data_IF_503361533058
#
_entry.id   IF_503361533058
#
_cell.length_a   1.000
_cell.length_b   1.000
_cell.length_c   1.000
_cell.angle_alpha   90.00
_cell.angle_beta   90.00
_cell.angle_gamma   90.00
#
_symmetry.space_group_name_H-M   'P 1'
#
loop_
_entity.id
_entity.type
_entity.pdbx_description
1 polymer ?
#
# COMPACT_ATOMS: atom_id res chain seq x y z
N UNK A 1 35.35 -4.30 -11.42
CA UNK A 1 35.45 -5.62 -12.43
C UNK A 1 34.42 -5.07 -13.85
N UNK A 2 33.90 -4.25 -14.29
CA UNK A 2 33.37 -3.58 -15.25
C UNK A 2 34.20 -2.73 -16.02
N UNK A 3 34.95 -1.81 -14.58
CA UNK A 3 35.80 -0.49 -15.38
C UNK A 3 36.96 -1.28 -15.89
N UNK A 4 37.76 -2.30 -15.99
CA UNK A 4 38.53 -2.89 -16.17
C UNK A 4 37.94 -3.54 -17.93
N UNK A 5 36.84 -4.35 -17.39
CA UNK A 5 36.28 -5.09 -18.75
C UNK A 5 35.99 -4.34 -20.05
N UNK A 6 35.36 -2.86 -19.39
CA UNK A 6 34.78 -1.96 -20.86
C UNK A 6 35.92 -0.60 -21.03
N UNK A 7 37.27 -0.73 -20.46
CA UNK A 7 38.20 0.05 -20.45
C UNK A 7 37.48 1.56 -20.08
N UNK A 8 36.73 1.83 -19.37
CA UNK A 8 36.05 2.72 -18.81
C UNK A 8 37.14 3.66 -17.83
N UNK A 9 36.73 5.06 -17.50
CA UNK A 9 37.88 5.85 -16.70
C UNK A 9 36.73 6.08 -15.63
N UNK A 10 37.41 6.27 -14.23
CA UNK A 10 36.83 6.49 -12.86
C UNK A 10 35.91 7.58 -13.20
N UNK A 11 36.05 8.99 -13.42
CA UNK A 11 34.86 9.86 -14.00
C UNK A 11 34.13 9.64 -15.37
N UNK A 12 33.73 8.67 -16.32
CA UNK A 12 32.84 8.16 -16.94
C UNK A 12 32.09 7.09 -16.07
N UNK A 13 32.44 6.57 -15.43
CA UNK A 13 32.05 5.68 -14.60
C UNK A 13 31.24 6.06 -13.30
N UNK A 14 31.39 7.38 -12.88
CA UNK A 14 30.65 8.24 -11.82
C UNK A 14 29.29 8.77 -12.64
N UNK A 15 29.63 9.03 -13.54
CA UNK A 15 28.97 9.64 -14.79
C UNK A 15 27.61 8.95 -15.01
N UNK A 16 28.21 7.86 -16.01
CA UNK A 16 26.99 6.47 -15.91
C UNK A 16 25.71 5.97 -14.71
N UNK A 17 26.86 6.42 -13.52
CA UNK A 17 26.17 5.57 -12.43
C UNK A 17 25.21 7.05 -12.47
N UNK A 18 25.72 7.98 -12.12
CA UNK A 18 24.36 9.30 -11.95
C UNK A 18 23.25 9.16 -13.36
N UNK A 19 23.78 8.93 -14.34
CA UNK A 19 22.79 8.81 -15.14
C UNK A 19 21.84 7.39 -15.17
N UNK A 20 22.35 6.35 -14.52
CA UNK A 20 21.84 5.68 -14.35
C UNK A 20 20.62 5.61 -13.28
N UNK A 21 21.01 6.07 -11.91
CA UNK A 21 20.54 6.30 -11.20
C UNK A 21 19.36 7.92 -11.15
N UNK A 22 19.29 8.71 -12.33
CA UNK A 22 18.52 9.29 -12.29
C UNK A 22 17.78 9.30 -13.67
N UNK A 23 17.55 7.71 -14.37
CA UNK A 23 16.40 7.42 -15.17
C UNK A 23 15.93 6.51 -14.83
N UNK A 24 16.43 5.78 -13.42
CA UNK A 24 15.36 4.44 -12.81
C UNK A 24 14.38 5.19 -12.77
N UNK A 25 13.44 6.08 -12.29
CA UNK A 25 12.36 6.15 -11.95
C UNK A 25 11.22 6.68 -13.08
N UNK A 26 11.97 6.74 -14.30
CA UNK A 26 11.69 7.17 -15.86
C UNK A 26 11.32 5.78 -16.24
N UNK A 27 12.10 4.79 -15.79
CA UNK A 27 11.97 3.29 -16.95
C UNK A 27 10.62 2.87 -15.85
N UNK A 28 9.93 3.19 -15.38
CA UNK A 28 8.42 2.60 -14.83
C UNK A 28 7.51 3.51 -15.51
N UNK A 29 7.74 4.42 -16.63
CA UNK A 29 6.88 5.23 -17.74
C UNK A 29 6.56 6.78 -16.99
N UNK A 30 5.20 6.79 -17.64
CA UNK A 30 5.09 8.56 -17.29
C UNK A 30 4.33 8.35 -15.78
N UNK A 31 4.94 8.71 -14.59
CA UNK A 31 4.69 8.47 -13.18
C UNK A 31 3.45 9.52 -13.27
N UNK A 32 3.54 10.62 -13.75
CA UNK A 32 3.03 11.97 -13.17
C UNK A 32 2.06 12.10 -14.69
N UNK A 33 0.97 11.56 -14.94
CA UNK A 33 -0.26 11.65 -15.16
C UNK A 33 -1.14 11.36 -14.43
N UNK A 34 -2.34 11.75 -14.68
CA UNK A 34 -3.45 11.42 -14.19
C UNK A 34 -4.05 9.85 -13.00
N UNK A 35 -3.84 9.12 -13.84
CA UNK A 35 -3.72 7.71 -12.31
C UNK A 35 -2.30 7.93 -11.84
N UNK A 36 -0.96 8.26 -12.18
CA UNK A 36 0.35 7.71 -11.20
C UNK A 36 0.07 8.97 -10.21
N UNK A 37 -0.09 9.98 -10.83
CA UNK A 37 -0.70 11.51 -9.29
C UNK A 37 -1.77 11.19 -8.43
N UNK A 38 -2.79 10.63 -8.91
CA UNK A 38 -3.83 9.19 -7.84
C UNK A 38 -3.33 8.77 -7.34
N UNK A 39 -2.44 7.81 -7.50
CA UNK A 39 -1.90 6.82 -6.86
C UNK A 39 -0.72 7.71 -6.09
N UNK A 40 0.03 8.40 -6.45
CA UNK A 40 0.92 8.95 -5.69
C UNK A 40 0.30 10.16 -4.41
N UNK A 41 -1.05 10.51 -4.19
CA UNK A 41 -2.01 11.22 -3.69
C UNK A 41 -2.29 10.46 -2.60
N UNK A 42 -2.76 8.90 -2.87
CA UNK A 42 -3.34 8.10 -1.73
C UNK A 42 -1.93 7.70 -1.13
N UNK A 43 -1.12 7.24 -1.43
CA UNK A 43 0.03 6.69 -0.48
C UNK A 43 0.87 7.82 -0.04
N UNK A 44 0.16 8.80 0.16
CA UNK A 44 0.53 10.38 0.73
C UNK A 44 -0.48 10.04 1.75
N UNK A 45 -1.61 10.28 1.47
CA UNK A 45 -2.56 10.23 2.32
C UNK A 45 -3.01 8.61 3.30
N UNK A 46 -2.59 8.07 2.61
CA UNK A 46 -2.35 6.31 3.28
C UNK A 46 -0.80 6.19 4.40
N UNK A 47 -0.49 7.27 4.20
CA UNK A 47 1.17 7.42 4.85
C UNK A 47 1.80 5.56 4.83
N UNK A 48 1.66 5.27 2.97
CA UNK A 48 2.36 4.27 2.91
C UNK A 48 3.88 4.79 2.02
N UNK A 49 3.60 6.11 1.15
CA UNK A 49 4.90 6.68 0.83
C UNK A 49 5.92 5.94 -0.07
N UNK A 50 5.69 5.14 -0.30
CA UNK A 50 6.89 3.80 -1.23
C UNK A 50 8.38 4.95 -1.97
N UNK A 51 8.01 5.98 -2.29
CA UNK A 51 8.96 6.41 -2.97
C UNK A 51 9.83 6.87 -4.50
N UNK A 52 8.77 5.29 -4.83
CA UNK A 52 9.12 5.80 -6.17
C UNK A 52 8.74 6.63 -6.96
N UNK A 53 7.80 7.55 -6.57
CA UNK A 53 7.79 8.59 -7.09
C UNK A 53 7.36 9.74 -6.01
N UNK A 54 8.60 11.11 -6.36
CA UNK A 54 8.36 11.76 -5.31
C UNK A 54 8.23 13.57 -6.08
N UNK A 55 7.71 13.91 -5.56
CA UNK A 55 7.75 15.88 -6.10
C UNK A 55 9.45 16.59 -6.45
N UNK A 56 9.79 16.66 -7.25
CA UNK A 56 11.50 16.85 -7.43
C UNK A 56 11.28 18.73 -7.25
N UNK A 57 9.76 19.09 -8.00
CA UNK A 57 9.60 21.12 -7.83
C UNK A 57 9.87 21.21 -6.58
N UNK A 58 10.14 22.29 -5.97
CA UNK A 58 10.12 23.11 -4.50
C UNK A 58 9.03 23.43 -4.22
N UNK A 59 7.92 23.94 -4.75
CA UNK A 59 6.82 23.95 -5.24
C UNK A 59 5.66 22.71 -4.82
N UNK A 60 6.05 21.42 -5.58
CA UNK A 60 5.89 20.05 -5.56
C UNK A 60 5.57 19.78 -4.38
N UNK A 61 6.85 20.22 -3.77
CA UNK A 61 6.97 19.17 -2.50
C UNK A 61 6.76 20.42 -1.44
N UNK A 62 6.44 21.67 -1.26
CA UNK A 62 5.70 22.35 -0.21
C UNK A 62 3.85 21.97 -0.65
N UNK A 63 3.45 21.81 -1.88
CA UNK A 63 1.63 21.33 -2.14
C UNK A 63 1.73 20.19 -1.14
N UNK A 64 2.73 19.20 -1.16
CA UNK A 64 2.75 17.95 -0.72
C UNK A 64 2.52 17.84 0.86
N UNK A 65 3.34 18.55 1.54
CA UNK A 65 3.59 19.35 2.79
C UNK A 65 2.12 19.99 3.73
N UNK A 66 1.54 20.67 2.99
CA UNK A 66 0.13 21.41 2.86
C UNK A 66 -1.13 20.20 2.93
N UNK A 67 -0.49 19.74 1.84
CA UNK A 67 -1.59 18.21 1.65
C UNK A 67 -1.67 17.07 2.75
N UNK A 68 -0.24 16.83 2.79
CA UNK A 68 -0.57 15.66 4.55
C UNK A 68 -1.09 16.36 5.52
N UNK A 69 -0.38 17.28 6.03
CA UNK A 69 -1.04 18.19 7.11
C UNK A 69 -2.43 18.24 7.16
N UNK A 70 -3.61 18.01 6.23
CA UNK A 70 -4.83 18.34 6.27
C UNK A 70 -5.01 17.01 5.75
N UNK A 71 -4.74 15.97 5.03
CA UNK A 71 -5.23 14.60 4.25
C UNK A 71 -5.75 13.43 5.55
N UNK A 72 -3.43 13.42 6.07
CA UNK A 72 -3.44 12.45 6.73
C UNK A 72 -4.66 12.49 7.71
N UNK A 73 -4.97 13.59 8.76
CA UNK A 73 -6.17 13.02 9.56
C UNK A 73 -7.55 13.25 9.09
N UNK A 74 -7.68 13.33 8.28
CA UNK A 74 -9.06 13.33 7.51
C UNK A 74 -9.39 12.21 7.12
N UNK A 75 -7.99 11.59 6.62
CA UNK A 75 -8.05 10.03 6.29
C UNK A 75 -8.12 9.04 7.07
N UNK A 76 -6.94 9.29 8.20
CA UNK A 76 -7.40 8.24 9.65
C UNK A 76 -9.03 8.49 10.48
N UNK A 77 -9.51 9.97 10.01
CA UNK A 77 -10.88 9.72 10.39
C UNK A 77 -11.54 8.93 9.46
N UNK A 78 -11.55 8.91 8.26
CA UNK A 78 -12.11 7.97 7.32
C UNK A 78 -11.84 6.35 7.43
N UNK A 79 -11.02 6.48 8.03
CA UNK A 79 -10.31 5.07 8.12
C UNK A 79 -11.26 4.10 9.34
N UNK A 80 -10.74 5.17 10.25
CA UNK A 80 -11.98 4.73 11.48
C UNK A 80 -13.53 4.96 11.26
N UNK A 81 -14.04 5.71 10.49
CA UNK A 81 -15.55 5.51 10.36
C UNK A 81 -15.79 3.97 9.53
N UNK A 82 -14.66 3.86 8.53
CA UNK A 82 -14.98 2.64 7.44
C UNK A 82 -15.00 1.35 8.48
N UNK A 83 -14.09 1.58 9.62
CA UNK A 83 -13.97 0.75 10.43
C UNK A 83 -14.75 -0.07 11.29
N UNK A 84 -15.49 1.66 11.86
CA UNK A 84 -16.68 1.16 12.98
C UNK A 84 -18.03 0.54 12.14
N UNK A 85 -17.93 0.60 10.37
CA UNK A 85 -19.32 0.54 9.99
C UNK A 85 -18.86 -1.33 9.53
N UNK A 86 -17.57 -1.46 9.49
CA UNK A 86 -17.15 -3.01 8.92
C UNK A 86 -17.96 -3.72 9.77
N UNK A 87 -17.43 -3.26 11.20
CA UNK A 87 -17.45 -3.88 12.82
C UNK A 87 -19.43 -4.17 13.20
N UNK A 88 -20.13 -3.02 12.87
CA UNK A 88 -21.26 -3.19 12.71
C UNK A 88 -21.77 -3.94 11.76
N UNK A 89 -21.28 -4.37 10.39
CA UNK A 89 -21.61 -5.41 9.76
C UNK A 89 -21.47 -6.40 9.75
N UNK A 90 -20.30 -6.66 10.67
CA UNK A 90 -19.85 -8.26 11.31
C UNK A 90 -20.55 -8.70 12.21
N UNK A 91 -21.07 -7.67 13.37
CA UNK A 91 -21.82 -7.68 14.16
C UNK A 91 -23.26 -8.34 13.60
N UNK A 92 -23.66 -7.55 12.96
CA UNK A 92 -25.13 -8.47 12.02
C UNK A 92 -25.16 -9.67 11.09
N UNK A 93 -23.69 -10.38 10.57
CA UNK A 93 -23.31 -10.95 10.21
C UNK A 93 -23.57 -12.36 11.13
N UNK A 94 -22.75 -12.15 12.38
CA UNK A 94 -22.21 -13.10 13.08
C UNK A 94 -23.38 -13.00 13.51
N UNK A 95 -24.82 -12.57 14.12
CA UNK A 95 -26.05 -12.55 14.79
C UNK A 95 -26.81 -13.53 14.13
N UNK A 96 -26.59 -12.91 12.59
CA UNK A 96 -27.60 -13.99 11.41
C UNK A 96 -27.13 -15.43 11.06
N UNK A 97 -25.79 -15.39 11.14
CA UNK A 97 -25.26 -17.13 11.52
C UNK A 97 -25.34 -17.78 12.62
N UNK A 98 -25.48 -17.36 14.14
CA UNK A 98 -25.69 -17.55 15.05
C UNK A 98 -26.93 -18.22 15.05
N UNK A 99 -27.78 -17.79 14.79
CA UNK A 99 -30.03 -17.44 14.85
C UNK A 99 -30.14 -18.17 13.76
N UNK A 100 -29.46 -18.40 12.51
CA UNK A 100 -29.44 -19.73 11.15
C UNK A 100 -29.04 -20.90 11.83
N UNK A 101 -28.30 -21.11 12.46
CA UNK A 101 -27.28 -22.19 13.11
C UNK A 101 -28.18 -22.76 14.52
N UNK A 102 -29.24 -21.93 14.92
CA UNK A 102 -30.08 -22.43 16.05
C UNK A 102 -29.21 -22.10 17.66
N UNK A 103 -28.00 -21.26 17.77
CA UNK A 103 -27.35 -21.46 18.87
C UNK A 103 -28.20 -20.18 19.98
N UNK A 104 -28.05 -20.61 21.35
CA UNK A 104 -28.97 -19.80 22.27
C UNK A 104 -28.27 -18.72 22.65
N UNK A 105 -27.12 -18.51 21.95
CA UNK A 105 -26.39 -17.41 22.51
C UNK A 105 -26.28 -16.54 21.20
N UNK A 106 -26.95 -15.72 20.98
CA UNK A 106 -27.20 -14.87 19.87
C UNK A 106 -26.58 -13.38 19.67
N UNK A 107 -25.64 -13.26 21.05
CA UNK A 107 -24.66 -11.76 21.04
C UNK A 107 -23.29 -12.23 20.68
N UNK A 108 -22.98 -11.10 19.84
CA UNK A 108 -22.05 -11.30 19.08
C UNK A 108 -20.93 -10.71 20.21
N UNK A 109 -19.75 -12.06 20.88
CA UNK A 109 -18.59 -11.37 21.98
C UNK A 109 -17.71 -10.74 21.00
N UNK A 110 -16.57 -9.68 21.75
CA UNK A 110 -15.22 -9.28 21.24
C UNK A 110 -14.55 -10.45 20.33
N UNK A 111 -14.53 -11.76 21.15
CA UNK A 111 -13.69 -12.62 20.74
C UNK A 111 -14.47 -12.74 19.09
N UNK A 112 -15.38 -12.73 18.94
CA UNK A 112 -16.02 -13.27 17.60
C UNK A 112 -15.20 -12.26 16.67
N UNK A 113 -15.21 -11.12 17.09
CA UNK A 113 -15.17 -9.83 16.18
C UNK A 113 -13.49 -9.79 16.13
N UNK A 114 -13.10 -10.39 16.85
CA UNK A 114 -11.94 -10.22 16.72
C UNK A 114 -11.21 -11.73 15.69
N UNK A 115 -11.98 -12.80 15.65
CA UNK A 115 -11.61 -13.55 14.95
C UNK A 115 -12.12 -13.31 13.35
N UNK A 116 -13.19 -12.36 12.82
CA UNK A 116 -13.78 -12.08 11.96
C UNK A 116 -12.80 -10.86 11.35
N UNK A 117 -12.22 -9.50 12.17
CA UNK A 117 -11.17 -8.96 11.85
C UNK A 117 -10.03 -9.69 11.35
N UNK A 118 -9.66 -10.62 11.66
CA UNK A 118 -8.13 -11.37 12.17
C UNK A 118 -8.65 -12.22 10.12
N UNK A 119 -9.33 -13.13 10.61
CA UNK A 119 -9.85 -13.74 9.09
C UNK A 119 -10.37 -12.77 8.04
N UNK A 120 -11.13 -11.83 8.26
CA UNK A 120 -10.82 -10.91 6.75
C UNK A 120 -9.80 -9.94 6.10
N UNK A 121 -8.73 -9.78 7.01
CA UNK A 121 -7.41 -9.47 7.43
C UNK A 121 -6.46 -10.50 6.31
N UNK A 122 -6.43 -11.59 6.87
CA UNK A 122 -5.65 -12.62 6.36
C UNK A 122 -6.25 -13.07 4.94
N UNK A 123 -7.67 -13.12 4.73
CA UNK A 123 -8.52 -13.18 3.24
C UNK A 123 -8.02 -12.57 2.43
N UNK A 124 -7.69 -10.96 2.47
CA UNK A 124 -7.23 -9.81 2.06
C UNK A 124 -5.51 -9.78 1.55
N UNK A 125 -5.55 -10.34 2.60
CA UNK A 125 -4.03 -10.35 1.94
C UNK A 125 -3.30 -11.05 1.00
N UNK A 126 -3.81 -12.50 1.06
CA UNK A 126 -3.70 -14.06 0.54
C UNK A 126 -4.65 -13.76 -0.64
N UNK A 127 -6.13 -13.07 -1.39
CA UNK A 127 -6.43 -12.74 -2.42
C UNK A 127 -5.35 -11.81 -2.92
N UNK A 128 -5.10 -10.24 -2.39
CA UNK A 128 -4.06 -9.68 -2.84
C UNK A 128 -2.52 -10.11 -3.10
N UNK A 129 -1.67 -10.81 -2.50
CA UNK A 129 -1.05 -11.41 -2.73
C UNK A 129 -0.92 -12.40 -4.08
N UNK A 130 -2.24 -13.01 -4.55
CA UNK A 130 -2.61 -14.10 -5.71
C UNK A 130 -2.49 -13.12 -6.70
N UNK A 131 -3.76 -11.89 -6.78
CA UNK A 131 -3.52 -11.14 -8.00
C UNK A 131 -2.17 -10.64 -8.15
N UNK A 132 -1.44 -10.06 -7.57
CA UNK A 132 0.04 -9.12 -7.67
C UNK A 132 1.00 -10.37 -8.15
N UNK A 133 0.95 -11.70 -7.73
CA UNK A 133 1.59 -12.51 -8.30
C UNK A 133 1.53 -13.11 -9.83
N UNK A 134 -0.06 -12.93 -10.05
CA UNK A 134 -0.03 -13.01 -10.88
C UNK A 134 0.17 -11.56 -12.31
N UNK A 135 0.04 -10.45 -11.78
CA UNK A 135 0.22 -9.34 -12.50
C UNK A 135 1.44 -9.03 -12.55
N UNK A 136 2.22 -9.43 -11.69
CA UNK A 136 3.82 -8.53 -11.44
C UNK A 136 4.45 -9.77 -12.01
N UNK A 137 4.26 -10.91 -11.68
CA UNK A 137 4.99 -12.15 -11.91
C UNK A 137 5.80 -12.41 -10.99
N UNK A 138 5.77 -12.13 -9.29
CA UNK A 138 6.54 -12.38 -8.34
C UNK A 138 6.02 -13.54 -7.79
N UNK A 139 7.12 -13.83 -6.83
CA UNK A 139 6.76 -14.93 -6.04
C UNK A 139 5.56 -15.00 -4.92
N UNK A 140 5.10 -15.93 -4.47
CA UNK A 140 3.82 -16.00 -4.03
C UNK A 140 3.94 -14.84 -2.45
N UNK A 141 5.10 -15.45 -2.21
CA UNK A 141 5.85 -15.07 -1.02
C UNK A 141 6.32 -13.71 -1.15
N UNK A 142 6.65 -12.73 -1.83
CA UNK A 142 7.25 -11.57 -2.48
C UNK A 142 5.79 -10.54 -2.29
N UNK A 143 4.71 -11.35 -3.00
CA UNK A 143 3.38 -10.68 -3.15
C UNK A 143 2.77 -10.59 -1.78
N UNK A 144 3.26 -11.67 -1.08
CA UNK A 144 2.47 -11.60 0.46
C UNK A 144 3.00 -10.62 1.29
N UNK A 145 4.48 -10.58 1.48
CA UNK A 145 5.47 -9.46 2.16
C UNK A 145 4.65 -8.02 1.41
N UNK A 146 4.55 -7.53 0.01
CA UNK A 146 4.56 -6.87 -0.32
C UNK A 146 3.32 -5.90 0.26
N UNK A 147 2.11 -7.03 0.00
CA UNK A 147 0.81 -6.67 0.39
C UNK A 147 0.61 -6.19 2.12
N UNK A 148 1.47 -7.06 2.89
CA UNK A 148 1.84 -6.69 4.07
C UNK A 148 2.32 -5.59 4.78
N UNK A 149 3.64 -5.28 4.04
CA UNK A 149 4.26 -4.25 4.33
C UNK A 149 3.12 -2.40 3.99
N UNK A 150 2.55 -2.97 2.34
CA UNK A 150 1.44 -2.00 2.20
C UNK A 150 0.52 -1.50 2.96
N UNK A 151 0.00 -2.77 3.88
CA UNK A 151 -1.36 -2.37 4.65
C UNK A 151 -0.71 -2.04 5.55
N UNK A 152 0.14 -2.18 6.38
CA UNK A 152 0.47 -2.12 7.56
C UNK A 152 1.36 -0.69 7.79
N UNK A 153 1.44 -0.14 6.04
CA UNK A 153 1.78 1.78 6.46
C UNK A 153 3.29 1.48 5.95
N UNK A 154 4.26 0.72 6.21
CA UNK A 154 5.61 0.82 5.89
C UNK A 154 6.26 1.28 4.79
#
# INVERSE_FOLDING_TARGET
>A
MVIRRYNITEEDFKVMETVVLKSEPHKAGQQWKFTGAFYYATTVLTTIGYGHSTPTTIGGKLFTMCYAIVGIPLGLVMFQSIGERVNRLSSFVIRTVKTSLHCQHTAASEVDLICVVTTLSSLTIAGGAAAFSKFEGWSYFDSVYYCFITLTTI
#
